data_IF_631050137968
#
_entry.id   IF_631050137968
#
_cell.length_a   1.000
_cell.length_b   1.000
_cell.length_c   1.000
_cell.angle_alpha   90.00
_cell.angle_beta   90.00
_cell.angle_gamma   90.00
#
_symmetry.space_group_name_H-M   'P 1'
#
loop_
_entity.id
_entity.type
_entity.pdbx_description
1 polymer ?
#
# COMPACT_ATOMS: atom_id res chain seq x y z
N UNK A 1 29.79 16.37 1.32
CA UNK A 1 29.05 15.51 2.34
C UNK A 1 28.00 16.75 2.84
N UNK A 2 26.49 17.07 2.17
CA UNK A 2 26.03 17.77 3.18
C UNK A 2 24.38 17.17 3.51
N UNK A 3 24.67 16.84 4.61
CA UNK A 3 23.52 16.32 5.61
C UNK A 3 22.34 17.13 5.26
N UNK A 4 21.65 16.35 4.21
CA UNK A 4 20.22 17.38 4.39
C UNK A 4 19.00 16.58 5.10
N UNK A 5 18.93 17.24 6.39
CA UNK A 5 18.07 17.22 7.67
C UNK A 5 16.64 18.22 6.77
N UNK A 6 16.05 17.43 6.33
CA UNK A 6 14.62 18.18 5.88
C UNK A 6 13.82 18.27 7.23
N UNK A 7 13.65 19.65 7.50
CA UNK A 7 13.10 20.36 8.96
C UNK A 7 11.32 19.98 8.89
N UNK A 8 10.63 18.96 9.69
CA UNK A 8 9.79 19.12 10.26
C UNK A 8 9.14 19.93 10.88
N UNK A 9 8.15 20.91 10.64
CA UNK A 9 8.05 22.15 11.25
C UNK A 9 6.73 21.39 12.17
N UNK A 10 6.58 21.74 13.29
CA UNK A 10 5.00 21.10 14.11
C UNK A 10 5.37 22.85 14.60
N UNK A 11 4.79 24.09 14.73
CA UNK A 11 4.32 25.34 14.95
C UNK A 11 2.93 25.09 16.16
N UNK A 12 2.99 24.78 16.76
CA UNK A 12 1.82 24.63 18.04
C UNK A 12 1.45 23.07 18.89
N UNK A 13 2.67 23.34 20.15
CA UNK A 13 2.59 23.08 21.54
C UNK A 13 3.85 22.91 21.76
N UNK A 14 4.15 24.16 23.16
CA UNK A 14 4.90 23.76 23.64
C UNK A 14 4.90 22.79 25.18
N UNK A 15 5.60 21.90 24.62
CA UNK A 15 5.14 20.64 25.42
C UNK A 15 6.53 20.17 25.48
N UNK A 16 7.67 20.11 26.54
CA UNK A 16 8.57 20.08 26.60
C UNK A 16 8.61 18.36 27.32
N UNK A 17 8.23 17.83 26.18
CA UNK A 17 8.89 16.34 26.51
C UNK A 17 10.16 16.57 25.85
N UNK A 18 10.93 15.72 27.34
CA UNK A 18 12.21 15.09 27.25
C UNK A 18 12.22 13.65 26.57
N UNK A 19 12.33 13.98 24.88
CA UNK A 19 12.10 12.82 24.02
C UNK A 19 13.55 12.84 23.70
N UNK A 20 14.32 10.85 24.11
CA UNK A 20 15.74 10.91 23.53
C UNK A 20 15.72 11.21 22.10
N UNK A 21 16.91 11.28 21.31
CA UNK A 21 16.90 11.87 19.98
C UNK A 21 16.59 10.23 19.11
N UNK A 22 16.42 9.21 19.41
CA UNK A 22 16.47 8.34 19.18
C UNK A 22 14.63 7.42 18.24
N UNK A 23 13.60 8.57 19.20
CA UNK A 23 12.60 8.25 19.19
C UNK A 23 11.57 9.24 17.53
N UNK A 24 12.10 10.39 17.44
CA UNK A 24 11.70 11.16 16.44
C UNK A 24 12.09 10.64 15.39
N UNK A 25 13.30 9.69 14.61
CA UNK A 25 13.50 9.25 13.49
C UNK A 25 13.11 8.04 13.46
N UNK A 26 12.79 7.10 14.35
CA UNK A 26 12.12 5.77 14.41
C UNK A 26 10.55 5.82 13.14
N UNK A 27 9.78 6.51 13.41
CA UNK A 27 8.67 6.95 12.52
C UNK A 27 8.88 7.22 11.48
N UNK A 28 9.81 8.09 11.18
CA UNK A 28 10.69 8.26 10.11
C UNK A 28 11.46 7.71 8.73
N UNK A 29 11.87 6.76 9.37
CA UNK A 29 12.70 5.79 9.21
C UNK A 29 11.53 4.61 8.73
N UNK A 30 10.67 3.87 9.64
CA UNK A 30 9.87 3.13 8.72
C UNK A 30 9.28 3.16 7.92
N UNK A 31 8.52 4.52 7.74
CA UNK A 31 7.92 4.80 6.71
C UNK A 31 9.14 4.90 5.51
N UNK A 32 10.02 5.75 5.37
CA UNK A 32 11.51 5.81 4.43
C UNK A 32 10.96 4.13 3.57
N UNK A 33 11.81 3.67 4.63
CA UNK A 33 12.16 2.05 4.49
C UNK A 33 10.90 1.41 3.55
N UNK A 34 9.69 1.64 4.12
CA UNK A 34 8.50 0.72 3.70
C UNK A 34 8.36 1.04 2.10
N UNK A 35 8.59 2.84 1.81
CA UNK A 35 8.59 3.14 0.80
C UNK A 35 9.55 3.14 -0.06
N UNK A 36 10.22 2.66 0.30
CA UNK A 36 12.02 2.04 -0.92
C UNK A 36 11.40 0.69 -1.21
N UNK A 37 10.96 -0.13 -0.16
CA UNK A 37 10.39 -1.68 -0.69
C UNK A 37 8.94 -1.36 -1.65
N UNK A 38 8.22 -0.51 -1.60
CA UNK A 38 7.42 -0.70 -2.57
C UNK A 38 7.74 -0.08 -3.59
N UNK A 39 8.75 0.79 -4.30
CA UNK A 39 9.21 1.36 -5.13
C UNK A 39 9.89 0.93 -6.02
N UNK A 40 10.56 -0.27 -4.67
CA UNK A 40 11.65 -1.45 -5.54
C UNK A 40 10.33 -2.33 -6.58
N UNK A 41 9.15 -2.41 -6.42
CA UNK A 41 8.00 -3.30 -7.38
C UNK A 41 7.91 -4.85 -6.05
N UNK A 42 8.22 -4.65 -4.92
CA UNK A 42 8.70 -5.99 -4.23
C UNK A 42 7.08 -6.90 -4.10
N UNK A 43 5.80 -6.09 -3.54
CA UNK A 43 4.81 -5.96 -4.01
C UNK A 43 3.71 -6.18 -4.79
N UNK A 44 4.40 -5.62 -5.96
CA UNK A 44 3.73 -5.69 -7.25
C UNK A 44 3.12 -6.76 -8.17
N UNK A 45 3.92 -7.65 -7.69
CA UNK A 45 3.51 -9.17 -8.39
C UNK A 45 2.34 -9.94 -7.69
N UNK A 46 1.59 -10.76 -8.43
CA UNK A 46 0.31 -11.37 -7.89
C UNK A 46 0.93 -12.55 -6.76
N UNK A 47 2.31 -13.05 -7.25
CA UNK A 47 3.08 -14.27 -6.49
C UNK A 47 3.36 -13.53 -5.24
N UNK A 48 4.35 -12.35 -5.14
CA UNK A 48 4.32 -11.76 -3.78
C UNK A 48 3.20 -11.37 -2.73
N UNK A 49 2.28 -11.09 -3.39
CA UNK A 49 0.73 -10.87 -2.95
C UNK A 49 0.42 -12.22 -2.17
N UNK A 50 -0.13 -13.18 -2.85
CA UNK A 50 0.04 -14.31 -2.61
C UNK A 50 1.10 -15.04 -1.26
N UNK A 51 1.92 -14.92 -1.71
CA UNK A 51 2.87 -15.05 -0.28
C UNK A 51 2.82 -14.60 1.19
N UNK A 52 2.78 -13.33 0.47
CA UNK A 52 2.40 -12.14 1.89
C UNK A 52 1.37 -13.17 2.42
N UNK A 53 -0.18 -13.03 1.99
CA UNK A 53 -0.98 -13.50 2.54
C UNK A 53 -0.97 -15.01 2.95
N UNK A 54 -0.06 -16.12 2.34
CA UNK A 54 -0.07 -17.13 2.88
C UNK A 54 0.50 -17.05 4.56
N UNK A 55 1.71 -15.99 4.14
CA UNK A 55 2.29 -15.73 4.97
C UNK A 55 1.90 -14.95 6.43
N UNK A 56 0.79 -14.34 6.12
CA UNK A 56 -0.18 -13.90 7.46
C UNK A 56 -1.64 -14.94 7.61
N UNK A 57 -1.71 -16.07 6.67
CA UNK A 57 -2.64 -17.27 7.21
C UNK A 57 -1.35 -18.05 7.96
N UNK A 58 -0.21 -18.23 7.92
CA UNK A 58 0.81 -19.08 8.95
C UNK A 58 0.80 -18.62 10.11
N UNK A 59 1.15 -17.36 10.16
CA UNK A 59 0.96 -16.41 11.40
C UNK A 59 0.01 -16.74 12.00
N UNK A 60 -1.08 -16.26 11.67
CA UNK A 60 -2.19 -16.47 12.69
C UNK A 60 -2.67 -18.07 13.03
N UNK A 61 -2.78 -18.83 12.04
CA UNK A 61 -2.14 -20.44 12.51
C UNK A 61 -1.33 -20.44 13.83
N UNK A 62 -0.05 -20.59 13.46
CA UNK A 62 0.36 -20.54 14.62
C UNK A 62 0.99 -19.57 15.69
N UNK A 63 -0.01 -18.62 15.88
CA UNK A 63 0.16 -17.77 16.90
C UNK A 63 -1.50 -17.31 17.39
N UNK A 64 -2.34 -18.03 17.13
CA UNK A 64 -3.37 -17.97 17.99
C UNK A 64 -3.86 -18.01 19.34
N UNK A 65 -3.25 -18.91 20.18
CA UNK A 65 -3.15 -18.45 21.53
C UNK A 65 -2.31 -17.37 21.84
N UNK A 66 -0.68 -16.87 21.38
CA UNK A 66 -1.04 -15.67 21.73
C UNK A 66 -1.77 -14.58 21.62
N UNK A 67 -2.43 -14.46 20.82
CA UNK A 67 -3.62 -13.84 19.99
C UNK A 67 -4.28 -13.62 21.22
N UNK A 68 -4.95 -14.51 21.24
CA UNK A 68 -5.89 -14.80 22.90
C UNK A 68 -4.96 -14.38 23.91
N UNK A 69 -3.88 -14.98 24.48
CA UNK A 69 -3.47 -14.49 25.81
C UNK A 69 -3.36 -12.43 25.31
N UNK A 70 -2.84 -12.46 24.59
CA UNK A 70 -2.81 -11.16 24.38
C UNK A 70 -3.93 -10.32 24.67
N UNK A 71 -5.55 -10.52 24.12
CA UNK A 71 -6.32 -9.86 24.10
C UNK A 71 -7.00 -10.23 25.30
N UNK A 72 -6.69 -11.34 26.12
CA UNK A 72 -6.89 -11.47 27.41
C UNK A 72 -6.55 -10.42 28.38
N UNK A 73 -4.71 -10.30 28.10
CA UNK A 73 -4.65 -9.30 28.86
C UNK A 73 -4.82 -7.75 28.63
N UNK A 74 -5.05 -7.49 27.62
CA UNK A 74 -5.66 -5.82 27.28
C UNK A 74 -7.22 -5.87 27.48
N UNK A 75 -7.99 -6.84 27.02
CA UNK A 75 -9.52 -6.82 26.91
C UNK A 75 -9.87 -6.86 28.44
N UNK A 76 -9.38 -8.39 28.96
CA UNK A 76 -10.02 -8.70 29.79
C UNK A 76 -11.18 -9.96 29.22
N UNK A 77 -10.93 -10.25 27.58
CA UNK A 77 -11.85 -11.00 26.74
C UNK A 77 -11.99 -12.35 27.28
N UNK A 78 -13.24 -13.35 27.17
CA UNK A 78 -13.04 -14.52 26.97
C UNK A 78 -12.52 -14.93 26.05
N UNK A 79 -11.49 -16.16 25.79
CA UNK A 79 -11.04 -16.88 25.19
C UNK A 79 -11.94 -17.15 24.11
N UNK A 80 -12.98 -17.60 24.43
CA UNK A 80 -13.99 -17.92 23.27
C UNK A 80 -14.39 -17.08 21.93
N UNK A 81 -14.30 -15.76 22.25
CA UNK A 81 -14.84 -14.67 22.03
C UNK A 81 -13.69 -14.12 20.91
N UNK A 82 -12.66 -13.96 21.30
CA UNK A 82 -11.70 -13.57 20.66
C UNK A 82 -11.26 -14.81 19.65
N UNK A 83 -11.72 -16.04 19.78
CA UNK A 83 -11.30 -17.33 18.60
C UNK A 83 -12.62 -16.64 17.47
N UNK A 84 -13.58 -16.74 17.47
CA UNK A 84 -14.45 -16.57 16.62
C UNK A 84 -14.28 -15.02 16.32
N UNK A 85 -14.34 -13.95 16.98
CA UNK A 85 -14.74 -12.22 16.46
C UNK A 85 -13.29 -11.83 15.67
N UNK A 86 -12.23 -12.32 16.08
CA UNK A 86 -10.76 -12.09 15.60
C UNK A 86 -9.64 -13.02 14.63
N UNK A 87 -10.08 -14.50 15.74
CA UNK A 87 -8.94 -15.25 14.87
C UNK A 87 -9.68 -15.73 13.52
N UNK A 88 -10.98 -16.56 13.60
CA UNK A 88 -11.09 -17.80 12.87
C UNK A 88 -11.79 -16.55 11.55
N UNK A 89 -11.86 -15.01 12.06
CA UNK A 89 -12.71 -13.53 11.28
C UNK A 89 -11.57 -13.63 10.55
N UNK A 90 -10.08 -13.31 10.90
CA UNK A 90 -9.08 -12.46 9.92
C UNK A 90 -8.40 -13.94 8.94
N UNK A 91 -8.80 -15.58 9.96
CA UNK A 91 -8.03 -16.36 8.48
C UNK A 91 -9.48 -16.06 7.40
N UNK A 92 -10.56 -16.35 7.76
CA UNK A 92 -11.32 -16.32 6.76
C UNK A 92 -11.58 -15.37 5.60
N UNK A 93 -11.31 -14.25 6.02
CA UNK A 93 -10.56 -13.00 5.52
C UNK A 93 -9.55 -13.49 4.49
N UNK A 94 -8.31 -13.47 5.11
CA UNK A 94 -7.51 -13.86 4.55
C UNK A 94 -7.65 -15.16 3.29
N UNK A 95 -8.15 -16.25 3.67
CA UNK A 95 -8.74 -17.02 2.95
C UNK A 95 -9.23 -17.30 1.78
N UNK A 96 -10.42 -16.02 1.93
CA UNK A 96 -11.45 -15.50 0.94
C UNK A 96 -10.64 -14.27 -0.52
N UNK A 97 -9.51 -13.73 0.05
CA UNK A 97 -8.60 -12.86 -0.82
C UNK A 97 -7.80 -14.07 -1.26
N UNK A 98 -7.23 -15.14 -0.55
CA UNK A 98 -6.19 -15.82 -1.67
C UNK A 98 -7.01 -16.50 -2.81
N UNK A 99 -8.23 -17.08 -2.40
CA UNK A 99 -9.10 -18.19 -3.55
C UNK A 99 -9.67 -16.47 -4.68
N UNK A 100 -10.08 -15.02 -4.35
CA UNK A 100 -10.48 -14.20 -4.88
C UNK A 100 -8.81 -13.75 -5.83
N UNK A 101 -8.10 -13.67 -5.42
CA UNK A 101 -7.11 -12.95 -5.92
C UNK A 101 -7.04 -12.64 -7.23
N UNK A 102 -6.64 -13.62 -8.07
CA UNK A 102 -7.27 -14.13 -9.76
C UNK A 102 -8.30 -12.75 -10.35
N UNK A 103 -8.66 -12.97 -9.78
CA UNK A 103 -10.02 -12.09 -9.96
C UNK A 103 -10.06 -10.71 -9.91
N UNK A 104 -9.51 -10.24 -8.19
CA UNK A 104 -9.71 -8.44 -7.77
C UNK A 104 -8.65 -8.40 -8.68
N UNK A 105 -7.21 -9.41 -8.83
CA UNK A 105 -5.87 -8.41 -9.75
C UNK A 105 -6.58 -8.66 -11.71
N UNK A 106 -7.09 -9.48 -11.81
CA UNK A 106 -7.41 -9.77 -13.26
C UNK A 106 -8.31 -8.25 -13.82
N UNK A 107 -9.29 -7.23 -12.87
CA UNK A 107 -10.15 -5.75 -13.73
C UNK A 107 -8.88 -5.14 -14.30
N UNK A 108 -8.48 -4.88 -15.43
CA UNK A 108 -8.41 -3.97 -16.04
C UNK A 108 -9.25 -3.11 -16.95
N UNK A 109 -10.14 -2.70 -16.37
CA UNK A 109 -11.47 -1.95 -17.18
C UNK A 109 -12.07 -0.51 -16.49
N UNK A 110 -10.39 0.30 -16.25
CA UNK A 110 -10.94 1.63 -16.10
C UNK A 110 -11.03 2.11 -17.54
N UNK A 111 -12.37 2.73 -17.62
CA UNK A 111 -12.87 3.42 -18.44
C UNK A 111 -11.97 5.18 -18.22
N UNK A 112 -11.02 5.09 -19.35
CA UNK A 112 -10.17 6.50 -18.65
C UNK A 112 -11.39 7.49 -19.29
N UNK A 113 -11.79 8.19 -18.03
CA UNK A 113 -11.85 9.87 -18.32
C UNK A 113 -11.17 10.30 -18.59
N UNK A 114 -11.49 10.80 -20.43
CA UNK A 114 -10.60 11.24 -20.77
C UNK A 114 -11.58 12.73 -20.59
N UNK A 115 -10.35 13.26 -19.58
CA UNK A 115 -10.65 14.64 -19.20
C UNK A 115 -9.76 15.39 -20.69
N UNK A 116 -10.65 15.75 -20.96
CA UNK A 116 -9.84 16.24 -22.05
C UNK A 116 -9.85 17.64 -21.78
N UNK A 117 -8.90 17.95 -20.98
CA UNK A 117 -8.11 19.78 -20.62
C UNK A 117 -8.32 19.78 -22.58
N UNK A 118 -8.77 20.83 -23.11
CA UNK A 118 -8.77 21.45 -24.43
C UNK A 118 -7.97 22.70 -24.14
N UNK A 119 -7.03 22.20 -24.06
CA UNK A 119 -5.56 23.47 -24.22
C UNK A 119 -5.53 23.27 -25.62
N UNK A 120 -6.41 24.18 -26.21
CA UNK A 120 -6.31 24.65 -27.76
C UNK A 120 -5.43 25.69 -28.49
N UNK A 121 -4.29 25.58 -29.02
CA UNK A 121 -3.21 25.92 -29.07
C UNK A 121 -3.77 26.84 -30.57
N UNK A 122 -3.46 27.80 -31.12
CA UNK A 122 -4.05 28.58 -31.95
C UNK A 122 -4.13 28.29 -33.30
N UNK A 123 -4.11 26.84 -33.31
CA UNK A 123 -3.59 26.15 -34.74
C UNK A 123 -4.97 24.52 -34.64
N UNK A 124 -5.75 24.53 -33.42
CA UNK A 124 -6.70 23.84 -33.59
C UNK A 124 -6.08 22.54 -33.62
N UNK A 125 -5.11 22.17 -32.99
CA UNK A 125 -4.74 20.49 -33.07
C UNK A 125 -5.26 19.82 -31.56
N UNK A 126 -5.93 18.79 -30.90
CA UNK A 126 -6.30 18.17 -30.32
C UNK A 126 -4.66 17.45 -30.00
N UNK A 127 -4.40 17.62 -28.75
CA UNK A 127 -3.43 16.98 -28.26
C UNK A 127 -3.83 15.90 -26.98
N UNK A 128 -3.66 14.74 -27.39
CA UNK A 128 -4.34 13.86 -26.37
C UNK A 128 -3.00 13.66 -25.48
N UNK A 129 -2.65 13.70 -24.55
CA UNK A 129 -1.96 13.41 -23.77
C UNK A 129 -2.40 11.90 -22.52
N UNK A 130 -1.83 11.00 -23.14
CA UNK A 130 -2.70 10.09 -22.54
C UNK A 130 -1.39 9.54 -21.43
N UNK A 131 -1.78 10.08 -20.17
CA UNK A 131 -1.00 9.89 -18.85
C UNK A 131 -1.19 8.28 -18.27
N UNK A 132 -0.62 7.33 -18.40
CA UNK A 132 -1.41 6.26 -17.80
C UNK A 132 -1.43 6.24 -16.25
N UNK A 133 -2.19 5.99 -15.30
CA UNK A 133 -2.07 6.54 -13.87
C UNK A 133 -2.09 4.65 -13.38
N UNK A 134 -0.71 5.00 -12.92
CA UNK A 134 -0.37 3.44 -12.59
C UNK A 134 0.29 2.39 -13.21
N UNK A 135 1.59 2.72 -13.99
CA UNK A 135 2.42 1.80 -14.07
C UNK A 135 2.44 0.92 -14.59
N UNK A 136 1.62 0.04 -16.11
CA UNK A 136 2.29 -0.64 -16.75
C UNK A 136 3.33 -1.00 -17.44
N UNK A 137 4.62 -1.63 -17.04
CA UNK A 137 5.68 -1.80 -17.53
C UNK A 137 5.63 -2.43 -18.91
N UNK A 138 5.79 -1.45 -19.89
CA UNK A 138 6.31 -1.46 -21.38
C UNK A 138 5.61 -0.63 -22.19
N UNK A 139 6.49 0.55 -22.39
CA UNK A 139 6.02 1.45 -23.31
C UNK A 139 5.70 0.80 -24.76
N UNK A 140 4.88 1.14 -25.27
CA UNK A 140 5.03 0.57 -26.78
C UNK A 140 5.89 1.70 -27.20
N UNK A 141 7.15 0.39 -28.31
CA UNK A 141 7.60 1.65 -29.08
C UNK A 141 7.03 2.55 -29.94
N UNK A 142 7.26 4.08 -29.52
CA UNK A 142 6.28 4.84 -30.16
C UNK A 142 6.52 4.37 -31.75
N UNK A 143 6.10 3.91 -32.87
CA UNK A 143 5.95 4.01 -34.39
C UNK A 143 4.95 5.14 -34.47
N UNK A 144 5.59 6.50 -34.93
CA UNK A 144 4.99 7.74 -35.39
C UNK A 144 4.61 7.10 -36.19
N UNK A 145 3.41 5.98 -36.55
CA UNK A 145 2.42 6.63 -37.65
C UNK A 145 1.58 7.35 -37.94
N UNK A 146 2.51 8.31 -38.59
CA UNK A 146 1.56 9.33 -39.17
C UNK A 146 0.52 9.14 -39.91
N UNK A 147 -0.53 9.40 -39.65
CA UNK A 147 -1.83 9.28 -40.68
C UNK A 147 -1.97 10.65 -40.79
N UNK A 148 -2.51 10.64 -42.29
CA UNK A 148 -2.45 12.02 -43.47
C UNK A 148 -3.54 12.73 -42.45
#
# INVERSE_FOLDING_TARGET
MGHFYNTYYTSRLKIKFKVDSFLLCFPVWIVTNARAGFMAGKTRTKEARRRNLEGILQLIKNHSDDMIEAQRKDLHKPSFETIIGEVEMAKAEATDFLQRLDEIMGKTDVWICTIILGITDATNRVGVIHVPLCGQGRLPRLNLLYIW
#
